data_IF_546458623887
#
_entry.id   IF_546458623887
#
_cell.length_a   1.000
_cell.length_b   1.000
_cell.length_c   1.000
_cell.angle_alpha   90.00
_cell.angle_beta   90.00
_cell.angle_gamma   90.00
#
_symmetry.space_group_name_H-M   'P 1'
#
loop_
_entity.id
_entity.type
_entity.pdbx_description
1 polymer ?
#
# COMPACT_ATOMS: atom_id res chain seq x y z
N UNK A 1 6.30 23.75 -5.68
CA UNK A 1 6.29 22.50 -4.44
C UNK A 1 6.54 21.16 -4.59
N UNK A 2 5.64 20.61 -5.55
CA UNK A 2 5.69 18.86 -5.85
C UNK A 2 6.46 19.06 -6.84
N UNK A 3 6.51 19.62 -8.24
CA UNK A 3 7.88 19.71 -8.91
C UNK A 3 9.20 19.48 -8.12
N UNK A 4 9.65 20.72 -7.11
CA UNK A 4 10.78 20.08 -6.49
C UNK A 4 10.80 19.04 -5.26
N UNK A 5 10.10 18.78 -5.24
CA UNK A 5 9.75 17.32 -4.33
C UNK A 5 9.77 16.77 -5.32
N UNK A 6 9.47 16.01 -6.37
CA UNK A 6 9.77 14.98 -6.99
C UNK A 6 11.36 14.81 -7.74
N UNK A 7 12.19 15.97 -7.64
CA UNK A 7 13.50 15.85 -7.53
C UNK A 7 14.41 15.55 -6.53
N UNK A 8 14.11 15.63 -5.48
CA UNK A 8 14.54 14.61 -4.57
C UNK A 8 14.01 13.50 -3.78
N UNK A 9 12.80 13.22 -4.15
CA UNK A 9 12.51 11.55 -4.34
C UNK A 9 12.80 10.62 -5.38
N UNK A 10 13.69 11.36 -5.78
CA UNK A 10 14.54 9.56 -7.09
C UNK A 10 14.86 8.92 -6.36
N UNK A 11 14.77 8.06 -7.31
CA UNK A 11 15.52 6.29 -7.07
C UNK A 11 16.61 5.98 -7.56
N UNK A 12 17.61 5.10 -7.73
CA UNK A 12 18.63 4.56 -8.44
C UNK A 12 17.79 3.68 -9.21
N UNK A 13 16.75 3.09 -9.24
CA UNK A 13 16.51 1.95 -10.06
C UNK A 13 15.23 2.67 -10.77
N UNK A 14 15.30 1.95 -12.15
CA UNK A 14 14.53 2.48 -12.74
C UNK A 14 12.68 2.06 -12.62
N UNK A 15 11.88 2.80 -13.06
CA UNK A 15 10.33 2.40 -13.08
C UNK A 15 9.84 1.76 -14.38
N UNK A 16 9.25 0.67 -14.77
CA UNK A 16 8.77 0.17 -15.62
C UNK A 16 7.09 0.36 -15.39
N UNK A 17 6.73 -0.01 -16.60
CA UNK A 17 4.55 0.09 -16.50
C UNK A 17 4.29 -1.36 -17.31
N UNK A 18 3.23 -1.98 -16.82
CA UNK A 18 2.88 -2.52 -18.17
C UNK A 18 2.43 -2.32 -19.74
N UNK A 19 2.65 -3.05 -20.54
CA UNK A 19 1.99 -2.24 -21.67
C UNK A 19 0.69 -2.21 -22.01
N UNK A 20 -0.15 -3.22 -21.26
CA UNK A 20 -1.79 -2.80 -21.00
C UNK A 20 -2.25 -1.85 -20.18
N UNK A 21 -1.19 -1.36 -19.51
CA UNK A 21 -1.81 -0.18 -18.75
C UNK A 21 -2.63 0.66 -19.14
N UNK A 22 -3.00 0.63 -20.69
CA UNK A 22 -4.36 1.37 -20.34
C UNK A 22 -5.78 0.80 -20.52
N UNK A 23 -5.37 -0.78 -20.84
CA UNK A 23 -6.90 -1.57 -20.86
C UNK A 23 -6.86 -2.14 -19.46
N UNK A 24 -5.89 -1.99 -18.49
CA UNK A 24 -7.21 -2.17 -17.29
C UNK A 24 -7.04 -0.35 -16.50
N UNK A 25 -6.43 0.64 -16.57
CA UNK A 25 -7.63 1.75 -16.79
C UNK A 25 -8.46 1.25 -16.73
N UNK A 26 -9.29 0.82 -18.27
CA UNK A 26 -10.18 1.55 -18.55
C UNK A 26 -11.12 0.09 -17.58
N UNK A 27 -10.85 -1.32 -16.46
CA UNK A 27 -11.41 -1.58 -15.74
C UNK A 27 -11.78 -0.36 -14.63
N UNK A 28 -11.65 0.61 -13.97
CA UNK A 28 -11.05 0.59 -12.98
C UNK A 28 -12.80 1.47 -12.75
N UNK A 29 -13.43 2.30 -14.04
CA UNK A 29 -14.51 2.88 -13.58
C UNK A 29 -15.93 1.92 -13.48
N UNK A 30 -15.55 0.49 -13.63
CA UNK A 30 -16.62 -1.07 -13.35
C UNK A 30 -16.21 -1.58 -12.34
N UNK A 31 -14.93 -1.32 -11.41
CA UNK A 31 -14.79 -1.60 -10.25
C UNK A 31 -15.21 -0.30 -9.15
N UNK A 32 -14.70 1.09 -9.27
CA UNK A 32 -15.79 1.97 -8.38
C UNK A 32 -17.13 1.80 -8.64
N UNK A 33 -17.41 1.47 -9.50
CA UNK A 33 -19.29 1.37 -9.67
C UNK A 33 -19.68 0.06 -8.99
N UNK A 34 -19.54 -0.54 -8.72
CA UNK A 34 -19.21 -1.68 -7.76
C UNK A 34 -19.99 -1.09 -6.58
N UNK A 35 -19.32 0.12 -5.85
CA UNK A 35 -19.63 0.54 -4.75
C UNK A 35 -21.16 1.14 -4.69
N UNK A 36 -22.13 0.80 -4.83
CA UNK A 36 -23.28 1.66 -4.60
C UNK A 36 -23.49 2.20 -3.88
N UNK A 37 -23.34 1.97 -2.71
CA UNK A 37 -23.59 2.60 -1.54
C UNK A 37 -22.90 3.92 -1.41
N UNK A 38 -21.81 4.53 -2.23
CA UNK A 38 -21.39 5.66 -2.64
C UNK A 38 -21.92 6.66 -3.49
N UNK A 39 -21.59 7.58 -3.22
CA UNK A 39 -22.04 8.87 -4.00
C UNK A 39 -21.54 8.95 -5.22
N UNK A 40 -21.97 9.15 -6.21
CA UNK A 40 -21.65 9.86 -7.82
C UNK A 40 -20.16 10.11 -7.68
N UNK A 41 -20.08 11.15 -6.62
CA UNK A 41 -19.14 11.86 -6.81
C UNK A 41 -17.73 11.55 -6.30
N UNK A 42 -18.20 10.83 -5.09
CA UNK A 42 -17.12 9.80 -4.34
C UNK A 42 -16.83 8.83 -5.56
N UNK A 43 -17.12 8.01 -6.14
CA UNK A 43 -17.55 7.33 -6.81
C UNK A 43 -16.09 7.62 -7.92
N UNK A 44 -16.64 9.11 -8.57
CA UNK A 44 -15.67 9.88 -9.30
C UNK A 44 -14.44 9.76 -9.14
N UNK A 45 -13.76 10.42 -7.35
CA UNK A 45 -12.67 10.46 -7.28
C UNK A 45 -11.38 9.28 -7.84
N UNK A 46 -12.57 7.94 -7.37
CA UNK A 46 -12.00 6.49 -7.67
C UNK A 46 -11.64 6.68 -9.15
N UNK A 47 -12.63 7.38 -10.08
CA UNK A 47 -12.29 6.74 -11.39
C UNK A 47 -11.17 7.99 -11.84
N UNK A 48 -11.36 8.67 -11.27
CA UNK A 48 -10.15 9.77 -11.52
C UNK A 48 -8.22 9.39 -10.70
N UNK A 49 -8.48 8.51 -10.02
CA UNK A 49 -7.02 7.93 -9.00
C UNK A 49 -5.97 7.90 -9.67
N UNK A 50 -6.22 7.25 -10.92
CA UNK A 50 -5.39 6.21 -11.94
C UNK A 50 -4.94 5.04 -11.10
N UNK A 51 -5.89 4.28 -11.12
CA UNK A 51 -5.45 3.42 -9.71
C UNK A 51 -5.15 1.87 -10.94
N UNK A 52 -5.43 1.80 -11.83
CA UNK A 52 -5.24 1.09 -12.83
C UNK A 52 -3.72 0.96 -13.89
N UNK A 53 -3.50 2.40 -13.65
CA UNK A 53 -1.70 2.77 -13.78
C UNK A 53 -1.05 2.70 -13.03
N UNK A 54 -1.69 2.68 -11.45
CA UNK A 54 -0.88 2.54 -10.33
C UNK A 54 -0.23 0.97 -9.80
N UNK A 55 -1.43 0.02 -10.40
CA UNK A 55 -1.42 -1.16 -10.61
C UNK A 55 0.05 -1.82 -11.92
N UNK A 56 -0.55 -1.38 -13.23
CA UNK A 56 0.20 -1.63 -14.06
C UNK A 56 2.17 -1.18 -13.74
N UNK A 57 2.01 -0.26 -12.76
CA UNK A 57 3.47 0.72 -12.29
C UNK A 57 4.01 -0.21 -11.14
N UNK A 58 3.48 -1.04 -10.42
CA UNK A 58 3.85 -1.88 -9.88
C UNK A 58 4.36 -3.46 -10.39
N UNK A 59 3.50 -3.63 -10.84
CA UNK A 59 3.15 -5.40 -11.44
C UNK A 59 3.64 -5.26 -12.92
N UNK A 60 5.00 -4.73 -13.63
CA UNK A 60 4.91 -4.07 -14.70
C UNK A 60 5.29 -5.54 -15.77
N UNK A 61 5.08 -6.89 -15.69
CA UNK A 61 5.72 -7.96 -16.56
C UNK A 61 4.39 -9.05 -15.78
N UNK A 62 3.33 -8.76 -15.09
CA UNK A 62 2.65 -9.64 -14.50
C UNK A 62 1.70 -9.91 -15.72
N UNK A 63 1.11 -11.16 -15.90
CA UNK A 63 -0.12 -11.68 -16.89
C UNK A 63 -0.92 -10.60 -16.80
N UNK A 64 -1.48 -10.31 -17.66
CA UNK A 64 -3.14 -9.41 -17.64
C UNK A 64 -3.82 -9.88 -16.64
N UNK A 65 -4.43 -10.96 -17.10
CA UNK A 65 -5.42 -11.70 -16.24
C UNK A 65 -5.27 -11.78 -14.46
N UNK A 66 -4.05 -11.25 -14.05
CA UNK A 66 -3.92 -11.61 -12.87
C UNK A 66 -3.62 -9.52 -12.47
N UNK A 67 -3.38 -8.81 -13.35
CA UNK A 67 -3.20 -7.37 -13.32
C UNK A 67 -4.99 -6.79 -12.85
N UNK A 68 -6.23 -7.40 -13.41
CA UNK A 68 -6.82 -7.18 -12.75
C UNK A 68 -7.76 -7.68 -11.58
N UNK A 69 -7.23 -8.56 -10.72
CA UNK A 69 -7.99 -8.67 -9.70
C UNK A 69 -6.56 -7.82 -8.59
N UNK A 70 -5.54 -7.42 -8.99
CA UNK A 70 -4.82 -6.80 -8.32
C UNK A 70 -5.20 -5.27 -8.04
N UNK A 71 -5.84 -4.68 -9.61
CA UNK A 71 -6.10 -3.25 -9.43
C UNK A 71 -7.34 -3.54 -8.89
N UNK A 72 -8.68 -4.34 -8.82
CA UNK A 72 -9.66 -4.70 -8.04
C UNK A 72 -9.10 -4.22 -6.58
N UNK A 73 -8.44 -5.19 -6.25
CA UNK A 73 -8.16 -5.16 -4.67
C UNK A 73 -7.45 -3.30 -4.36
N UNK A 74 -6.91 -2.73 -5.28
CA UNK A 74 -6.36 -1.57 -4.90
C UNK A 74 -7.24 -0.21 -4.93
N UNK A 75 -8.71 -0.67 -5.91
CA UNK A 75 -9.56 0.31 -5.47
C UNK A 75 -9.92 -0.07 -4.17
N UNK A 76 -10.34 -1.56 -4.08
CA UNK A 76 -10.49 -1.84 -2.82
C UNK A 76 -9.98 -0.95 -1.48
N UNK A 77 -8.56 -1.21 -0.98
CA UNK A 77 -7.94 -0.61 -0.01
C UNK A 77 -8.77 0.99 -0.15
N UNK A 78 -8.42 1.78 -1.66
CA UNK A 78 -8.62 2.60 -1.43
C UNK A 78 -9.93 3.29 -0.96
N UNK A 79 -11.05 2.86 -1.18
CA UNK A 79 -12.30 3.00 -0.59
C UNK A 79 -12.36 2.40 0.72
N UNK A 80 -11.91 1.48 1.35
CA UNK A 80 -11.93 0.88 2.56
C UNK A 80 -10.77 2.08 3.13
N UNK A 81 -9.77 2.60 3.07
CA UNK A 81 -9.08 4.18 3.81
C UNK A 81 -10.13 5.25 3.82
N UNK A 82 -10.58 5.30 2.57
CA UNK A 82 -11.09 6.91 2.80
C UNK A 82 -12.64 6.89 3.21
N UNK A 83 -13.38 5.61 3.25
CA UNK A 83 -14.71 5.34 3.90
C UNK A 83 -14.79 4.75 4.92
N UNK A 84 -14.18 3.69 5.13
CA UNK A 84 -14.21 2.57 6.62
C UNK A 84 -13.64 2.80 7.36
N UNK A 85 -12.07 3.71 7.16
CA UNK A 85 -11.37 3.90 8.14
C UNK A 85 -11.80 5.38 9.11
N UNK A 86 -12.94 5.58 8.67
CA UNK A 86 -13.94 6.74 9.80
C UNK A 86 -14.94 6.06 10.68
N UNK A 87 -15.55 5.37 10.54
CA UNK A 87 -16.66 4.00 11.37
C UNK A 87 -15.96 4.41 12.20
N UNK A 88 -16.97 4.58 13.29
CA UNK A 88 -17.23 3.74 14.75
C UNK A 88 -16.38 2.26 14.98
N UNK A 89 -15.01 2.49 16.03
CA UNK A 89 -14.42 1.62 16.52
C UNK A 89 -15.08 0.18 16.53
N UNK A 90 -15.90 0.15 16.85
CA UNK A 90 -16.74 -1.02 16.65
C UNK A 90 -17.33 -1.70 15.62
N UNK A 91 -17.52 -0.73 14.68
CA UNK A 91 -18.18 -1.02 13.31
C UNK A 91 -16.93 -1.52 12.86
N UNK A 92 -15.57 -0.92 12.64
CA UNK A 92 -14.67 -1.14 11.80
C UNK A 92 -13.83 -2.32 12.07
N UNK A 93 -13.73 -2.93 13.74
CA UNK A 93 -13.76 -4.21 13.91
C UNK A 93 -14.24 -5.30 13.34
N UNK A 94 -15.50 -5.08 13.99
CA UNK A 94 -16.65 -6.02 12.51
C UNK A 94 -16.79 -6.31 10.63
N UNK A 95 -16.49 -5.46 10.93
CA UNK A 95 -15.70 -5.36 9.01
C UNK A 95 -14.61 -6.36 8.94
N UNK A 96 -13.80 -5.64 9.59
CA UNK A 96 -12.57 -6.42 9.36
C UNK A 96 -12.14 -7.57 9.96
N UNK A 97 -12.85 -8.59 11.02
CA UNK A 97 -13.66 -9.69 11.43
C UNK A 97 -14.10 -10.45 10.41
N UNK A 98 -15.55 -9.89 9.67
CA UNK A 98 -15.75 -10.45 8.67
C UNK A 98 -14.64 -10.63 7.27
N UNK A 99 -13.83 -9.09 7.03
CA UNK A 99 -13.42 -9.55 5.64
C UNK A 99 -12.10 -10.97 6.37
N UNK A 100 -11.67 -11.16 7.30
CA UNK A 100 -10.55 -11.84 7.93
C UNK A 100 -11.32 -13.79 7.78
N UNK A 101 -12.83 -13.62 8.09
CA UNK A 101 -13.39 -14.87 7.70
C UNK A 101 -13.70 -14.93 6.01
N UNK A 102 -13.45 -14.02 5.72
CA UNK A 102 -13.52 -14.17 3.98
C UNK A 102 -11.88 -14.81 3.61
N UNK A 103 -11.18 -13.73 3.71
CA UNK A 103 -9.56 -15.02 3.88
C UNK A 103 -9.57 -16.32 4.25
N UNK A 104 -10.39 -16.59 5.13
CA UNK A 104 -10.16 -18.08 5.54
C UNK A 104 -11.35 -19.02 4.83
N UNK A 105 -12.01 -18.61 3.72
CA UNK A 105 -12.97 -19.27 3.01
C UNK A 105 -14.55 -19.06 3.15
N UNK A 106 -14.66 -18.15 3.93
CA UNK A 106 -15.83 -17.50 4.04
C UNK A 106 -16.48 -17.01 3.26
N UNK A 107 -17.89 -17.02 2.36
CA UNK A 107 -18.52 -16.62 1.13
C UNK A 107 -19.12 -15.27 2.28
N UNK A 108 -19.23 -13.89 1.28
CA UNK A 108 -20.28 -12.87 1.74
C UNK A 108 -21.44 -13.59 1.44
N UNK A 109 -22.30 -12.88 2.21
CA UNK A 109 -23.87 -13.27 1.91
C UNK A 109 -24.22 -12.22 0.55
N UNK A 110 -25.40 -12.43 0.58
CA UNK A 110 -25.88 -11.52 -0.66
C UNK A 110 -26.63 -10.54 -0.46
N UNK A 111 -27.02 -9.97 1.11
CA UNK A 111 -27.09 -9.02 1.34
C UNK A 111 -26.01 -8.01 2.08
N UNK A 112 -24.75 -8.71 2.42
CA UNK A 112 -23.62 -7.74 2.92
C UNK A 112 -23.43 -6.88 1.96
N UNK A 113 -22.93 -5.73 2.08
CA UNK A 113 -22.72 -4.92 1.06
C UNK A 113 -20.96 -5.29 -0.02
N UNK A 114 -20.63 -4.20 -0.99
CA UNK A 114 -20.19 -4.44 -1.64
C UNK A 114 -18.50 -4.61 -1.56
N UNK A 115 -18.16 -4.07 -0.24
CA UNK A 115 -16.48 -3.94 0.38
C UNK A 115 -16.61 -5.57 0.14
N UNK A 116 -17.03 -6.38 0.78
CA UNK A 116 -17.06 -7.82 1.20
C UNK A 116 -16.95 -8.61 0.02
N UNK A 117 -17.98 -8.48 -0.86
CA UNK A 117 -17.90 -8.93 -2.37
C UNK A 117 -16.87 -8.26 -3.04
N UNK A 118 -16.65 -7.28 -3.30
CA UNK A 118 -15.03 -7.33 -4.32
C UNK A 118 -13.65 -7.71 -3.40
N UNK A 119 -13.75 -7.65 -1.89
CA UNK A 119 -12.82 -8.45 -1.46
C UNK A 119 -12.51 -9.95 -2.19
N UNK A 120 -13.68 -10.74 -1.56
CA UNK A 120 -13.61 -12.17 -1.80
C UNK A 120 -13.46 -12.45 -3.49
N UNK A 121 -14.27 -11.57 -4.62
CA UNK A 121 -13.93 -12.00 -5.67
C UNK A 121 -12.28 -11.56 -6.26
N UNK A 122 -12.00 -10.70 -5.60
CA UNK A 122 -10.21 -10.34 -6.11
C UNK A 122 -9.57 -11.44 -5.43
N UNK A 123 -9.86 -11.91 -4.10
CA UNK A 123 -9.06 -13.34 -4.19
C UNK A 123 -9.24 -14.46 -4.82
N UNK A 124 -10.30 -14.79 -4.78
CA UNK A 124 -11.12 -15.57 -5.53
C UNK A 124 -10.28 -15.70 -6.93
N UNK A 125 -10.24 -14.62 -7.85
CA UNK A 125 -9.46 -14.16 -9.26
C UNK A 125 -7.85 -14.66 -8.81
N UNK A 126 -7.25 -14.08 -7.73
CA UNK A 126 -5.97 -14.46 -7.35
C UNK A 126 -5.42 -15.95 -7.13
N UNK A 127 -6.49 -16.48 -7.24
CA UNK A 127 -6.67 -18.09 -6.99
C UNK A 127 -6.07 -18.16 -5.30
N UNK A 128 -6.43 -17.03 -4.35
CA UNK A 128 -5.78 -17.08 -3.29
C UNK A 128 -5.91 -18.63 -2.75
N UNK A 129 -7.00 -19.20 -2.21
CA UNK A 129 -7.66 -20.62 -1.57
C UNK A 129 -6.58 -21.84 -1.97
N UNK A 130 -5.75 -21.29 -3.33
CA UNK A 130 -5.26 -22.71 -4.00
C UNK A 130 -3.60 -22.57 -3.92
N UNK A 131 -3.62 -21.50 -3.11
CA UNK A 131 -2.23 -20.91 -2.95
C UNK A 131 -1.27 -21.95 -1.94
N UNK A 132 0.07 -22.32 -1.45
CA UNK A 132 0.54 -23.10 -0.54
C UNK A 132 0.10 -22.74 0.80
N UNK A 133 0.24 -23.25 1.82
CA UNK A 133 -0.48 -22.81 3.23
C UNK A 133 0.25 -22.24 4.14
N UNK A 134 1.63 -21.94 3.73
CA UNK A 134 2.77 -21.26 4.47
C UNK A 134 2.42 -19.91 3.68
N UNK A 135 2.40 -19.49 2.41
CA UNK A 135 2.14 -18.14 1.76
C UNK A 135 1.03 -17.95 2.38
N UNK A 136 0.04 -18.59 2.30
CA UNK A 136 -1.62 -17.92 2.89
C UNK A 136 -1.30 -17.51 4.46
N UNK A 137 -0.76 -17.79 5.02
CA UNK A 137 -0.55 -17.86 5.95
C UNK A 137 0.51 -16.29 6.76
N UNK A 138 1.16 -16.02 5.76
CA UNK A 138 1.58 -15.21 5.53
C UNK A 138 1.39 -14.08 5.52
N UNK A 139 0.38 -14.16 4.25
CA UNK A 139 -0.87 -12.93 2.82
C UNK A 139 -2.06 -12.64 4.39
N UNK A 140 -2.18 -13.33 5.14
CA UNK A 140 -3.04 -13.47 6.07
C UNK A 140 -2.64 -12.13 7.36
N UNK A 141 -1.62 -12.77 7.46
CA UNK A 141 -0.64 -11.90 8.93
C UNK A 141 -0.64 -10.58 8.32
N UNK A 142 0.20 -10.46 6.96
CA UNK A 142 -0.21 -8.71 6.58
C UNK A 142 -1.25 -8.15 6.33
N UNK A 143 -2.72 -8.45 6.13
CA UNK A 143 -4.02 -8.17 6.42
C UNK A 143 -4.41 -7.74 7.33
N UNK A 144 -4.14 -8.80 8.12
CA UNK A 144 -4.13 -8.10 9.86
C UNK A 144 -3.25 -7.57 10.47
N UNK A 145 -1.96 -7.39 10.31
CA UNK A 145 -1.14 -5.70 10.36
C UNK A 145 -2.03 -4.31 9.49
N UNK A 146 -2.15 -4.39 8.68
CA UNK A 146 -3.18 -3.16 8.09
C UNK A 146 -4.38 -2.71 9.27
N UNK A 147 -5.10 -4.06 9.41
CA UNK A 147 -6.34 -3.80 10.51
C UNK A 147 -6.32 -3.39 11.47
N UNK A 148 -5.12 -4.10 12.19
CA UNK A 148 -4.76 -3.82 13.48
C UNK A 148 -4.23 -2.05 13.41
N UNK A 149 -3.18 -2.14 12.98
CA UNK A 149 -3.03 -0.22 12.07
C UNK A 149 -4.33 0.49 12.12
N UNK A 150 -5.18 0.31 11.49
CA UNK A 150 -6.52 1.12 11.44
C UNK A 150 -7.23 1.23 12.42
N UNK A 151 -7.01 0.38 13.44
CA UNK A 151 -7.89 -0.24 14.65
C UNK A 151 -6.86 1.34 15.38
N UNK A 152 -5.79 0.91 15.86
CA UNK A 152 -4.91 1.64 16.63
C UNK A 152 -4.87 3.03 16.26
N UNK A 153 -4.67 3.68 15.08
CA UNK A 153 -5.00 4.69 14.35
C UNK A 153 -6.28 5.42 15.32
N UNK A 154 -7.19 4.66 15.60
CA UNK A 154 -8.41 5.63 15.76
C UNK A 154 -8.13 6.40 17.33
N UNK A 155 -7.18 6.26 17.56
CA UNK A 155 -6.48 7.09 19.07
C UNK A 155 -5.91 8.64 18.67
N UNK A 156 -5.75 9.19 17.28
CA UNK A 156 -5.43 10.26 16.72
C UNK A 156 -6.67 10.53 15.82
N UNK A 157 -6.38 9.69 14.46
CA UNK A 157 -7.66 10.01 13.68
C UNK A 157 -8.64 10.27 14.11
N UNK A 158 -9.69 11.03 12.06
CA UNK A 158 -10.87 10.82 12.30
C UNK A 158 -11.70 11.59 14.12
N UNK A 159 -10.79 12.16 14.99
CA UNK A 159 -11.53 13.09 16.12
C UNK A 159 -11.74 14.21 15.67
N UNK A 160 -13.03 15.08 16.38
CA UNK A 160 -13.12 16.28 16.33
C UNK A 160 -12.18 16.90 16.80
N UNK A 161 -11.18 16.75 17.71
CA UNK A 161 -9.81 17.58 17.71
C UNK A 161 -8.55 16.25 17.51
N UNK A 162 -8.06 16.83 16.52
CA UNK A 162 -6.59 16.33 15.71
C UNK A 162 -5.29 16.44 16.98
N UNK A 163 -5.27 14.71 17.25
CA UNK A 163 -4.02 14.30 18.19
C UNK A 163 -3.00 13.70 17.52
N UNK A 164 -1.76 14.44 17.12
CA UNK A 164 -0.36 13.61 16.57
C UNK A 164 0.08 12.89 17.84
N UNK A 165 0.34 12.01 16.91
CA UNK A 165 1.11 11.12 17.46
C UNK A 165 2.32 11.41 18.26
N UNK A 166 3.51 10.81 18.58
CA UNK A 166 5.04 11.05 18.92
C UNK A 166 5.71 10.59 17.59
N UNK A 167 6.80 10.91 16.98
CA UNK A 167 7.53 10.65 15.99
C UNK A 167 8.00 9.21 16.21
N UNK A 168 8.16 8.68 16.91
CA UNK A 168 8.69 7.05 17.60
C UNK A 168 7.26 6.34 17.40
N UNK A 169 6.30 7.00 17.82
CA UNK A 169 5.08 6.03 18.13
C UNK A 169 4.21 6.31 16.41
N UNK A 170 4.34 7.41 15.89
CA UNK A 170 3.94 7.38 14.55
C UNK A 170 4.83 6.06 13.45
N UNK A 171 6.29 6.39 13.47
CA UNK A 171 6.94 4.96 12.74
C UNK A 171 6.49 4.15 12.84
N UNK A 172 6.04 3.49 14.14
CA UNK A 172 6.00 2.12 14.29
C UNK A 172 4.40 1.84 13.57
N UNK A 173 3.69 2.94 13.81
CA UNK A 173 2.12 2.35 13.38
C UNK A 173 2.02 2.72 11.79
N UNK A 174 2.73 3.94 10.99
CA UNK A 174 2.66 4.24 10.05
C UNK A 174 2.80 2.82 8.51
N UNK A 175 4.01 1.54 9.26
CA UNK A 175 4.51 1.06 8.52
C UNK A 175 2.92 0.19 8.44
N UNK A 176 1.79 0.21 9.60
CA UNK A 176 0.73 -0.70 9.27
C UNK A 176 -0.48 -0.10 8.48
N UNK A 177 -0.58 1.12 8.20
CA UNK A 177 -1.05 1.73 7.78
C UNK A 177 -1.37 1.81 6.05
N UNK A 178 -0.54 1.87 5.47
CA UNK A 178 -0.14 2.01 3.91
C UNK A 178 -0.52 0.46 3.54
N UNK A 179 -1.29 -0.62 4.14
CA UNK A 179 -1.68 -1.85 3.09
C UNK A 179 -0.39 -2.18 2.33
N UNK A 180 0.78 -1.89 2.72
CA UNK A 180 1.85 -2.38 1.70
C UNK A 180 2.51 -3.58 1.67
N UNK A 181 2.41 -4.51 2.97
CA UNK A 181 2.44 -5.93 3.10
C UNK A 181 1.36 -6.91 2.09
N UNK A 182 0.50 -6.49 1.97
CA UNK A 182 -0.28 -7.47 1.15
C UNK A 182 -0.05 -7.49 -0.30
N UNK A 183 0.51 -6.29 -0.80
CA UNK A 183 0.93 -5.99 -2.17
C UNK A 183 2.47 -6.51 -2.34
N UNK A 184 3.41 -6.33 -1.24
CA UNK A 184 4.58 -7.17 -1.01
C UNK A 184 4.55 -8.99 -1.59
N UNK A 185 3.43 -9.47 -0.44
CA UNK A 185 3.49 -10.78 -0.77
C UNK A 185 2.87 -11.06 -2.09
N UNK A 186 1.57 -10.44 -2.36
CA UNK A 186 1.44 -11.05 -3.98
C UNK A 186 2.84 -10.78 -4.89
N UNK A 187 3.92 -10.16 -4.53
CA UNK A 187 5.10 -10.42 -5.81
C UNK A 187 5.27 -11.94 -5.86
N UNK A 188 5.19 -12.73 -5.08
CA UNK A 188 5.63 -14.26 -5.01
C UNK A 188 4.55 -14.73 -6.10
N UNK A 189 3.20 -14.47 -5.82
CA UNK A 189 2.02 -14.82 -6.71
C UNK A 189 2.26 -14.69 -8.44
N UNK A 190 2.25 -13.72 -8.25
CA UNK A 190 2.32 -12.80 -9.97
C UNK A 190 3.68 -13.29 -10.30
N UNK A 191 4.97 -13.56 -10.11
CA UNK A 191 6.08 -14.38 -10.32
C UNK A 191 6.43 -15.98 -10.92
N UNK A 192 5.16 -16.30 -9.99
CA UNK A 192 4.57 -17.91 -9.95
C UNK A 192 6.01 -18.41 -9.44
N UNK A 193 6.28 -17.87 -8.18
CA UNK A 193 7.66 -18.36 -7.65
C UNK A 193 7.31 -17.67 -6.22
N UNK A 194 7.23 -18.68 -5.11
CA UNK A 194 6.68 -19.06 -3.91
C UNK A 194 8.07 -19.57 -3.38
N UNK A 195 8.30 -18.38 -2.37
CA UNK A 195 10.10 -18.40 -1.51
C UNK A 195 9.98 -19.74 -0.73
N UNK A 196 10.53 -20.49 -0.41
CA UNK A 196 11.00 -21.29 0.96
C UNK A 196 10.42 -20.32 2.57
N UNK A 197 10.34 -21.07 3.09
CA UNK A 197 10.02 -20.65 4.81
C UNK A 197 11.19 -19.91 4.88
N UNK A 198 12.30 -20.60 4.89
CA UNK A 198 13.59 -20.49 5.54
C UNK A 198 13.77 -19.01 4.82
N UNK A 199 14.03 -18.96 3.40
CA UNK A 199 14.70 -18.05 2.21
C UNK A 199 13.84 -16.68 2.64
N UNK A 200 12.67 -16.59 2.40
CA UNK A 200 11.41 -15.79 2.99
C UNK A 200 11.81 -14.98 4.48
N UNK A 201 12.02 -15.86 5.08
CA UNK A 201 12.49 -15.59 6.82
C UNK A 201 13.81 -14.92 7.16
N UNK A 202 14.42 -15.11 5.75
CA UNK A 202 15.93 -14.45 6.39
C UNK A 202 15.77 -13.19 6.30
N UNK A 203 16.60 -12.33 7.35
CA UNK A 203 16.48 -10.81 7.80
C UNK A 203 16.76 -9.68 6.67
N UNK A 204 17.52 -10.31 5.48
CA UNK A 204 17.58 -9.53 4.35
C UNK A 204 16.46 -9.54 3.52
N UNK A 205 15.74 -10.15 3.42
CA UNK A 205 14.20 -10.14 2.78
C UNK A 205 13.27 -9.32 3.43
N UNK A 206 13.28 -9.64 4.89
CA UNK A 206 12.10 -9.05 5.85
C UNK A 206 12.55 -7.59 6.16
N UNK A 207 14.16 -7.41 5.79
CA UNK A 207 14.37 -5.62 5.65
C UNK A 207 14.37 -5.16 4.76
N UNK A 208 14.11 -5.74 3.57
CA UNK A 208 14.00 -5.15 2.25
C UNK A 208 12.62 -5.42 2.03
N UNK A 209 11.51 -6.04 2.84
CA UNK A 209 10.01 -5.74 2.51
C UNK A 209 9.48 -4.43 3.46
N UNK A 210 10.47 -4.78 4.71
CA UNK A 210 9.98 -3.18 5.63
C UNK A 210 10.48 -1.45 4.79
N UNK A 211 11.91 -2.12 4.41
CA UNK A 211 11.98 -0.89 3.29
C UNK A 211 11.03 -0.12 2.39
N UNK A 212 10.58 -1.33 1.83
CA UNK A 212 9.18 -1.02 0.82
C UNK A 212 8.38 -0.34 1.22
N UNK A 213 7.77 -1.31 2.20
CA UNK A 213 6.72 -0.52 3.16
C UNK A 213 6.89 0.92 3.57
N UNK A 214 7.40 1.54 4.17
CA UNK A 214 8.44 3.07 4.53
C UNK A 214 8.38 3.80 3.50
N UNK A 215 9.56 3.13 3.02
CA UNK A 215 9.42 4.33 1.30
C UNK A 215 8.36 4.54 1.08
N UNK A 216 7.68 3.51 0.27
CA UNK A 216 6.30 4.45 -0.11
C UNK A 216 5.19 4.70 0.70
N UNK A 217 4.85 4.56 1.79
CA UNK A 217 4.04 5.34 2.83
C UNK A 217 5.05 6.60 3.22
N UNK A 218 6.07 7.12 3.48
CA UNK A 218 6.51 8.06 3.86
C UNK A 218 6.83 8.77 2.15
N UNK A 219 7.00 8.89 0.66
CA UNK A 219 6.97 9.21 -0.14
C UNK A 219 5.12 9.45 -0.55
N UNK A 220 4.50 8.76 -0.01
CA UNK A 220 2.90 9.34 0.04
C UNK A 220 2.78 10.61 1.13
N UNK A 221 3.07 10.21 2.43
CA UNK A 221 3.10 11.31 3.38
C UNK A 221 3.90 13.02 2.42
N UNK A 222 4.62 12.42 1.96
CA UNK A 222 5.36 14.01 1.51
C UNK A 222 4.63 14.39 0.02
N UNK A 223 3.84 13.49 -0.60
CA UNK A 223 3.81 14.30 -1.89
C UNK A 223 1.90 14.04 -1.38
N UNK A 224 1.24 13.64 -0.61
CA UNK A 224 -0.08 13.68 -0.32
C UNK A 224 -0.59 14.83 0.58
N UNK A 225 0.41 15.25 1.46
CA UNK A 225 -0.07 16.20 2.47
C UNK A 225 -1.10 17.44 2.61
N UNK A 226 -1.00 18.09 1.08
CA UNK A 226 -2.05 19.31 1.45
C UNK A 226 -3.27 18.59 0.79
N UNK A 227 -3.34 17.40 0.31
CA UNK A 227 -4.59 16.53 0.50
C UNK A 227 -5.05 16.52 1.71
N UNK A 228 -4.31 15.56 3.16
CA UNK A 228 -4.91 15.51 3.95
C UNK A 228 -5.07 16.32 5.01
N UNK A 229 -4.25 17.25 4.92
CA UNK A 229 -4.07 18.37 5.72
C UNK A 229 -5.53 19.22 6.00
N UNK A 230 -6.61 18.76 4.95
CA UNK A 230 -8.28 18.95 4.99
C UNK A 230 -9.17 17.96 5.10
N UNK A 231 -8.21 16.52 5.76
CA UNK A 231 -8.81 15.80 6.43
C UNK A 231 -8.53 15.70 7.86
N UNK A 232 -9.54 14.87 8.81
CA UNK A 232 -8.98 14.47 10.17
C UNK A 232 -8.21 13.24 10.61
N UNK A 233 -6.84 13.25 9.03
CA UNK A 233 -6.06 11.91 9.19
C UNK A 233 -4.87 12.73 9.75
N UNK A 234 -3.98 11.76 10.89
CA UNK A 234 -3.15 12.20 12.14
C UNK A 234 -1.83 11.85 11.45
N UNK A 235 -1.93 10.94 10.80
CA UNK A 235 -1.08 9.74 10.43
C UNK A 235 -0.02 10.08 8.99
N UNK A 236 0.68 11.28 9.45
CA UNK A 236 1.37 12.23 8.18
C UNK A 236 2.94 12.32 8.93
N UNK A 237 3.82 12.06 8.30
CA UNK A 237 5.35 12.32 8.59
C UNK A 237 5.10 13.69 8.68
N UNK A 238 4.88 14.57 7.76
CA UNK A 238 5.18 16.18 8.27
C UNK A 238 4.46 16.81 8.83
N UNK A 239 3.36 16.38 9.72
CA UNK A 239 2.24 16.91 10.57
C UNK A 239 2.70 16.96 11.63
N UNK A 240 3.22 15.37 11.81
CA UNK A 240 3.75 14.55 12.98
C UNK A 240 5.22 15.58 13.27
N UNK A 241 6.23 15.93 12.76
CA UNK A 241 7.20 16.18 12.66
C UNK A 241 6.81 17.78 12.75
N UNK A 242 5.99 18.66 12.50
CA UNK A 242 5.59 19.97 12.42
C UNK A 242 4.71 19.87 13.54
N UNK A 243 4.33 19.23 14.38
CA UNK A 243 3.76 19.22 15.66
C UNK A 243 5.11 18.99 17.10
N UNK A 244 5.26 17.85 16.83
CA UNK A 244 6.78 17.67 17.69
C UNK A 244 7.54 18.65 17.82
N UNK A 245 7.86 19.14 16.38
CA UNK A 245 9.29 20.11 16.45
C UNK A 245 8.70 21.73 16.70
N UNK A 246 7.83 22.03 16.83
CA UNK A 246 6.90 23.40 16.88
C UNK A 246 7.34 23.90 15.75
N UNK A 247 7.59 23.42 14.32
CA UNK A 247 8.49 24.44 13.62
C UNK A 247 7.86 24.77 12.40
N UNK A 248 7.65 25.59 11.53
CA UNK A 248 7.33 25.95 10.51
C UNK A 248 7.19 24.91 9.12
N UNK A 249 6.06 24.59 8.53
CA UNK A 249 5.82 24.11 7.31
C UNK A 249 7.63 23.03 6.35
N UNK A 250 7.98 23.92 5.81
CA UNK A 250 8.79 24.16 5.40
C UNK A 250 10.39 23.02 5.93
N UNK A 251 10.11 23.64 7.14
CA UNK A 251 11.31 22.86 8.23
C UNK A 251 10.97 21.53 8.30
N UNK A 252 9.87 21.04 8.92
CA UNK A 252 9.09 19.89 8.71
C UNK A 252 9.31 19.17 7.72
N UNK A 253 9.20 19.94 6.41
CA UNK A 253 9.62 18.57 5.43
C UNK A 253 10.82 19.08 4.98
N UNK A 254 11.65 19.18 5.61
CA UNK A 254 13.49 19.63 5.58
C UNK A 254 13.29 18.49 6.18
N UNK A 255 12.88 18.37 7.44
CA UNK A 255 13.71 16.98 8.04
C UNK A 255 12.68 15.52 7.87
N UNK A 256 11.66 15.56 7.43
CA UNK A 256 11.11 14.67 6.77
C UNK A 256 12.04 13.93 5.74
N UNK A 257 12.14 14.67 4.74
CA UNK A 257 12.82 14.79 3.46
C UNK A 257 14.79 14.12 3.54
N UNK A 258 15.50 14.55 5.14
CA UNK A 258 16.61 14.28 5.42
C UNK A 258 16.06 12.53 5.97
N UNK A 259 15.88 12.45 6.73
CA UNK A 259 15.06 11.01 7.41
C UNK A 259 14.97 9.94 5.80
N UNK A 260 14.11 10.40 5.40
CA UNK A 260 13.73 9.55 3.67
C UNK A 260 15.00 9.41 3.31
N UNK A 261 16.28 10.11 3.13
CA UNK A 261 17.71 10.08 2.48
C UNK A 261 18.37 8.94 3.09
N UNK A 262 17.94 8.79 4.12
CA UNK A 262 18.65 8.11 4.90
C UNK A 262 18.02 6.50 5.24
N UNK A 263 16.86 6.51 4.79
CA UNK A 263 16.29 5.27 4.77
C UNK A 263 16.60 5.16 3.29
N UNK A 264 16.92 5.69 2.17
CA UNK A 264 16.98 5.09 0.37
C UNK A 264 18.35 4.95 0.96
N UNK A 265 19.65 5.63 1.70
CA UNK A 265 20.77 5.13 2.04
C UNK A 265 20.94 3.63 2.47
N UNK A 266 20.52 3.29 3.54
CA UNK A 266 20.27 1.99 4.07
C UNK A 266 19.73 1.02 3.62
N UNK A 267 18.85 1.49 2.77
CA UNK A 267 18.23 0.46 1.61
C UNK A 267 19.14 0.24 0.44
N UNK A 268 19.62 1.03 -0.02
CA UNK A 268 20.71 0.72 -1.26
C UNK A 268 21.59 0.00 -0.72
N UNK A 269 22.48 0.15 0.48
CA UNK A 269 23.10 -0.58 1.44
C UNK A 269 22.98 -2.14 1.42
N UNK A 270 21.74 -2.66 1.81
CA UNK A 270 21.37 -3.51 1.71
C UNK A 270 20.88 -3.94 0.35
N UNK A 271 20.90 -3.35 -0.67
CA UNK A 271 21.10 -4.05 -1.98
C UNK A 271 22.36 -4.27 -2.21
N UNK A 272 23.13 -3.33 -1.75
CA UNK A 272 24.91 -3.90 -2.22
C UNK A 272 25.33 -5.24 -1.30
N UNK A 273 24.84 -5.31 -0.14
CA UNK A 273 25.52 -6.79 0.51
C UNK A 273 24.19 -7.67 0.70
N UNK A 274 24.13 -8.15 -0.46
CA UNK A 274 23.10 -9.51 -0.88
C UNK A 274 23.66 -10.69 -0.31
N UNK A 275 22.62 -11.36 0.64
CA UNK A 275 23.64 -12.51 1.09
C UNK A 275 23.49 -13.61 -0.01
N UNK A 276 24.35 -14.78 0.00
CA UNK A 276 24.02 -16.20 -0.70
C UNK A 276 22.70 -17.24 -0.23
N UNK A 277 21.69 -16.88 -1.06
CA UNK A 277 20.78 -17.97 -0.96
C UNK A 277 21.11 -19.07 -1.93
N UNK A 278 22.23 -19.46 -2.15
CA UNK A 278 22.18 -20.81 -2.98
C UNK A 278 21.78 -21.18 -4.44
N UNK A 279 20.76 -22.16 -4.33
CA UNK A 279 19.96 -22.86 -5.67
C UNK A 279 19.10 -21.31 -5.61
N UNK A 280 18.23 -20.96 -4.60
CA UNK A 280 17.34 -19.43 -4.50
C UNK A 280 17.84 -18.22 -5.12
N UNK A 281 19.34 -17.98 -5.26
CA UNK A 281 19.55 -16.82 -5.91
C UNK A 281 19.15 -16.22 -6.94
N UNK A 282 18.73 -16.90 -8.05
CA UNK A 282 18.30 -16.51 -8.71
C UNK A 282 16.59 -16.04 -8.67
N UNK A 283 15.90 -16.63 -7.42
CA UNK A 283 14.51 -16.64 -7.80
C UNK A 283 14.43 -15.18 -6.81
N UNK A 284 15.36 -15.00 -5.53
CA UNK A 284 15.42 -14.13 -5.00
C UNK A 284 16.13 -12.78 -5.40
N UNK A 285 16.69 -12.66 -6.66
CA UNK A 285 17.17 -11.41 -7.35
C UNK A 285 16.34 -10.77 -7.90
N UNK A 286 15.23 -12.03 -8.33
CA UNK A 286 13.97 -11.42 -9.52
C UNK A 286 12.74 -10.99 -8.09
N UNK A 287 12.71 -11.56 -7.38
CA UNK A 287 11.89 -11.18 -6.37
C UNK A 287 12.13 -9.90 -5.34
N UNK A 288 13.55 -9.43 -5.07
CA UNK A 288 14.05 -8.31 -5.06
C UNK A 288 14.07 -7.17 -6.14
N UNK A 289 13.92 -6.98 -7.52
CA UNK A 289 13.94 -6.69 -8.03
C UNK A 289 11.90 -5.78 -8.23
N UNK A 290 11.69 -6.48 -8.38
CA UNK A 290 9.46 -6.68 -8.62
C UNK A 290 9.43 -5.43 -7.11
N UNK A 291 10.15 -5.59 -5.52
CA UNK A 291 9.65 -5.00 -4.86
C UNK A 291 10.38 -3.52 -5.28
N UNK A 292 11.28 -3.59 -5.91
CA UNK A 292 12.14 -2.20 -6.19
C UNK A 292 10.48 -1.36 -7.43
N UNK A 293 10.40 -1.84 -8.11
CA UNK A 293 9.30 -1.50 -8.86
C UNK A 293 8.17 -1.02 -7.57
N UNK A 294 7.99 -1.86 -6.70
CA UNK A 294 6.90 -1.17 -6.10
C UNK A 294 6.78 -0.10 -5.86
N UNK A 295 8.60 0.61 -5.33
CA UNK A 295 8.78 1.49 -4.98
C UNK A 295 8.80 3.15 -6.17
N UNK A 296 9.86 2.43 -7.14
CA UNK A 296 9.36 3.33 -7.71
C UNK A 296 8.34 3.76 -8.66
N UNK A 297 7.27 2.48 -9.30
CA UNK A 297 6.34 2.85 -9.44
C UNK A 297 4.73 3.59 -8.67
N UNK A 298 5.23 3.30 -6.99
CA UNK A 298 4.38 4.34 -6.35
C UNK A 298 4.80 5.68 -6.86
N UNK A 299 6.08 5.98 -6.86
CA UNK A 299 6.52 7.31 -6.96
C UNK A 299 6.12 8.02 -8.34
N UNK A 300 6.14 7.06 -9.47
CA UNK A 300 6.09 7.21 -10.50
C UNK A 300 4.43 7.65 -10.92
N UNK A 301 3.87 6.88 -10.18
CA UNK A 301 2.24 7.04 -10.25
C UNK A 301 1.41 8.23 -9.73
N UNK A 302 2.19 9.42 -8.80
CA UNK A 302 2.09 10.67 -8.04
C UNK A 302 2.34 11.51 -9.49
N UNK A 303 3.29 11.39 -10.53
CA UNK A 303 3.87 11.81 -11.32
C UNK A 303 2.70 11.96 -12.66
N UNK A 304 1.96 13.40 -12.48
CA UNK A 304 0.86 14.01 -13.77
C UNK A 304 -0.46 13.43 -12.90
N UNK A 305 -0.78 13.13 -11.66
CA UNK A 305 -1.69 12.49 -11.22
C UNK A 305 -2.98 13.42 -10.47
N UNK A 306 -3.94 13.70 -11.16
CA UNK A 306 -4.98 14.54 -10.52
C UNK A 306 -5.67 14.42 -9.16
N UNK A 307 -5.19 13.41 -9.16
CA UNK A 307 -5.66 13.29 -7.08
C UNK A 307 -5.46 13.45 -5.91
N UNK A 308 -3.35 14.48 -7.03
CA UNK A 308 -2.92 14.49 -6.20
C UNK A 308 -1.90 16.20 -6.51
N UNK A 309 -3.18 16.80 -7.55
CA UNK A 309 -2.36 17.85 -8.67
C UNK A 309 -3.11 19.23 -8.35
#
# INVERSE_FOLDING_TARGET
MMQSLFTELQYPFPSRIHPDHVLIEKEIPAFADAYTFLPPDARSQFKAAQLGRLTALWYPDCPFRLLIPLARLLVWVFVFDDVYARLPLSQLKAVQDRLTGILRGDLPAQEEESILHQFAIAHHELAFHNQAAAWKARYLESWQYFFEGQLLEKQYSYKQELTYPRLAEYIGLREKLGAAYPYIDLVEVVSGCILPAEVFQHPAIQQRRFFVSRLTTWDNDLLSFDKEKRSLEAMNLVAVLQHEHRCPLEEAYRIALHMRREQVAAYLQLCAGWPDFGPWNTAVKDYALRLDWLISGHLEWYRDNPRYA
#
